data_IF_652710848779
#
_entry.id   IF_652710848779
#
_cell.length_a   1.000
_cell.length_b   1.000
_cell.length_c   1.000
_cell.angle_alpha   90.00
_cell.angle_beta   90.00
_cell.angle_gamma   90.00
#
_symmetry.space_group_name_H-M   'P 1'
#
loop_
_entity.id
_entity.type
_entity.pdbx_description
1 polymer ?
#
# COMPACT_ATOMS: atom_id res chain seq x y z
N UNK A 1 -39.73 -28.49 5.33
CA UNK A 1 -38.65 -27.59 4.15
C UNK A 1 -37.71 -27.68 5.34
N UNK A 2 -36.84 -28.09 4.79
CA UNK A 2 -35.52 -28.79 5.64
C UNK A 2 -34.23 -27.43 5.28
N UNK A 3 -34.03 -26.62 6.65
CA UNK A 3 -32.96 -26.11 6.46
C UNK A 3 -31.74 -26.36 6.88
N UNK A 4 -31.45 -27.38 6.13
CA UNK A 4 -29.98 -27.49 6.36
C UNK A 4 -28.71 -26.45 6.83
N UNK A 5 -28.82 -25.87 8.31
CA UNK A 5 -27.89 -25.06 8.32
C UNK A 5 -26.60 -26.42 8.35
N UNK A 6 -25.66 -26.16 7.00
CA UNK A 6 -24.28 -26.96 7.03
C UNK A 6 -23.68 -25.97 7.61
N UNK A 7 -22.60 -26.40 8.91
CA UNK A 7 -22.01 -26.23 10.13
C UNK A 7 -20.92 -26.83 9.20
N UNK A 8 -20.06 -25.37 8.55
CA UNK A 8 -18.63 -25.99 7.67
C UNK A 8 -18.05 -26.22 8.60
N UNK A 9 -16.96 -27.78 8.25
CA UNK A 9 -16.21 -27.73 9.58
C UNK A 9 -14.66 -27.16 8.62
N UNK A 10 -14.28 -26.17 9.95
CA UNK A 10 -13.52 -25.27 9.88
C UNK A 10 -12.22 -26.12 10.13
N UNK A 11 -11.23 -26.21 8.95
CA UNK A 11 -9.69 -27.49 9.42
C UNK A 11 -9.10 -25.74 9.59
N UNK A 12 -7.52 -26.22 10.72
CA UNK A 12 -6.61 -25.36 11.02
C UNK A 12 -6.24 -24.91 9.59
N UNK A 13 -5.72 -23.55 9.30
CA UNK A 13 -5.36 -23.01 8.14
C UNK A 13 -6.56 -22.60 7.37
N UNK A 14 -7.47 -22.83 7.36
CA UNK A 14 -9.02 -22.10 6.54
C UNK A 14 -9.31 -20.80 6.51
N UNK A 15 -8.66 -19.62 5.82
CA UNK A 15 -8.55 -18.72 5.59
C UNK A 15 -10.04 -18.14 4.84
N UNK A 16 -11.30 -19.00 5.01
CA UNK A 16 -12.35 -18.89 4.21
C UNK A 16 -13.19 -18.08 5.15
N UNK A 17 -13.04 -17.02 6.02
CA UNK A 17 -14.07 -16.44 6.39
C UNK A 17 -14.37 -15.64 5.33
N UNK A 18 -15.26 -15.45 4.88
CA UNK A 18 -15.89 -14.15 4.01
C UNK A 18 -16.01 -13.00 4.20
N UNK A 19 -14.95 -12.44 4.88
CA UNK A 19 -14.69 -11.56 5.76
C UNK A 19 -13.32 -10.83 4.83
N UNK A 20 -12.36 -11.91 4.25
CA UNK A 20 -11.08 -11.26 3.63
C UNK A 20 -10.67 -12.79 2.67
N UNK A 21 -10.87 -11.89 1.05
CA UNK A 21 -10.90 -12.71 0.30
C UNK A 21 -9.40 -12.37 0.25
N UNK A 22 -8.53 -13.11 -0.07
CA UNK A 22 -7.08 -13.35 -0.37
C UNK A 22 -7.06 -13.10 -1.92
N UNK A 23 -7.58 -14.15 -2.42
CA UNK A 23 -7.23 -14.10 -4.00
C UNK A 23 -8.32 -12.67 -4.75
N UNK A 24 -9.11 -11.97 -4.20
CA UNK A 24 -9.16 -10.76 -4.61
C UNK A 24 -7.97 -9.68 -4.35
N UNK A 25 -7.38 -9.96 -3.10
CA UNK A 25 -6.35 -9.34 -2.62
C UNK A 25 -5.42 -9.49 -3.64
N UNK A 26 -5.00 -11.14 -4.01
CA UNK A 26 -3.28 -11.02 -4.72
C UNK A 26 -3.67 -10.37 -6.09
N UNK A 27 -5.13 -10.58 -6.42
CA UNK A 27 -5.06 -9.85 -7.61
C UNK A 27 -4.58 -7.88 -7.80
N UNK A 28 -4.32 -8.02 -7.05
CA UNK A 28 -4.08 -6.27 -6.49
C UNK A 28 -2.90 -6.46 -6.87
N UNK A 29 -1.71 -7.29 -6.76
CA UNK A 29 -0.62 -7.56 -6.98
C UNK A 29 -0.03 -7.97 -8.36
N UNK A 30 0.30 -6.77 -8.89
CA UNK A 30 0.45 -7.56 -10.35
C UNK A 30 1.61 -8.56 -10.43
N UNK A 31 2.50 -8.39 -9.69
CA UNK A 31 3.80 -9.05 -9.68
C UNK A 31 3.67 -10.89 -9.33
N UNK A 32 2.59 -10.62 -8.76
CA UNK A 32 2.73 -12.20 -8.14
C UNK A 32 1.35 -13.40 -8.75
N UNK A 33 1.27 -12.72 -10.39
CA UNK A 33 0.91 -13.70 -11.33
C UNK A 33 1.65 -14.06 -12.41
N UNK A 34 3.41 -13.80 -11.86
CA UNK A 34 4.58 -13.86 -12.59
C UNK A 34 4.31 -15.40 -12.84
N UNK A 35 5.72 -15.95 -13.88
CA UNK A 35 5.92 -17.09 -13.77
C UNK A 35 7.40 -16.96 -14.02
N UNK A 36 8.18 -18.01 -13.16
CA UNK A 36 10.03 -17.71 -13.03
C UNK A 36 10.30 -18.94 -12.91
N UNK A 37 12.00 -18.70 -13.40
CA UNK A 37 12.47 -20.03 -13.44
C UNK A 37 11.93 -21.60 -14.29
N UNK A 38 11.93 -21.30 -15.11
CA UNK A 38 11.33 -22.37 -16.24
C UNK A 38 9.29 -22.46 -16.23
N UNK A 39 8.71 -21.41 -16.06
CA UNK A 39 7.24 -21.64 -15.81
C UNK A 39 6.86 -21.99 -14.32
N UNK A 40 7.26 -21.90 -13.28
CA UNK A 40 6.95 -22.07 -11.91
C UNK A 40 6.09 -20.76 -11.43
N UNK A 41 5.31 -20.84 -11.08
CA UNK A 41 4.57 -19.57 -10.21
C UNK A 41 5.65 -18.90 -8.83
N UNK A 42 5.41 -17.83 -8.83
CA UNK A 42 6.26 -16.92 -7.95
C UNK A 42 5.17 -16.84 -6.86
N UNK A 43 6.33 -17.19 -5.53
CA UNK A 43 6.15 -17.83 -4.48
C UNK A 43 7.03 -16.59 -3.50
N UNK A 44 6.87 -15.91 -3.25
CA UNK A 44 7.56 -14.66 -2.75
C UNK A 44 7.43 -14.65 -1.39
N UNK A 45 8.33 -15.16 -0.38
CA UNK A 45 8.41 -15.34 1.04
C UNK A 45 9.49 -13.92 1.52
N UNK A 46 9.81 -13.30 1.12
CA UNK A 46 10.90 -12.42 1.58
C UNK A 46 10.45 -11.34 1.84
N UNK A 47 8.97 -10.99 2.29
CA UNK A 47 8.61 -9.69 2.59
C UNK A 47 8.90 -8.73 3.67
N UNK A 48 9.76 -9.50 4.12
CA UNK A 48 10.60 -8.64 5.61
C UNK A 48 11.57 -8.15 5.39
N UNK A 49 12.50 -7.82 4.01
CA UNK A 49 13.01 -7.13 3.39
C UNK A 49 12.74 -5.67 2.23
N UNK A 50 11.38 -6.44 1.84
CA UNK A 50 10.47 -5.55 1.17
C UNK A 50 9.39 -6.01 0.49
N UNK A 51 7.82 -5.75 0.82
CA UNK A 51 6.79 -5.90 0.56
C UNK A 51 6.79 -5.95 -1.19
N UNK A 52 5.85 -6.43 -1.80
CA UNK A 52 5.06 -6.19 -3.33
C UNK A 52 4.36 -5.00 -3.01
N UNK A 53 4.39 -4.45 -4.17
CA UNK A 53 3.62 -3.21 -4.48
C UNK A 53 1.82 -3.28 -5.02
N UNK A 54 0.50 -3.02 -4.28
CA UNK A 54 -0.13 -3.13 -5.28
C UNK A 54 -0.79 -2.12 -6.20
N UNK A 55 -1.50 -2.26 -7.26
CA UNK A 55 -1.58 -1.68 -8.20
C UNK A 55 -2.36 -0.23 -8.15
N UNK A 56 -2.96 0.02 -6.92
CA UNK A 56 -3.28 1.26 -6.25
C UNK A 56 -2.01 2.14 -6.05
N UNK A 57 -1.08 1.69 -5.50
CA UNK A 57 0.55 2.44 -5.22
C UNK A 57 1.10 2.92 -6.70
N UNK A 58 1.12 1.86 -7.51
CA UNK A 58 2.16 1.77 -8.45
C UNK A 58 0.90 2.84 -9.27
N UNK A 59 -0.10 2.92 -9.93
CA UNK A 59 -0.76 4.05 -10.33
C UNK A 59 -0.62 5.36 -9.86
N UNK A 60 -0.92 5.15 -8.56
CA UNK A 60 -0.88 7.04 -7.59
C UNK A 60 0.50 7.38 -8.36
N UNK A 61 1.51 6.63 -8.20
CA UNK A 61 2.58 7.01 -8.38
C UNK A 61 2.64 7.58 -10.14
N UNK A 62 2.41 6.78 -10.90
CA UNK A 62 2.77 7.08 -12.14
C UNK A 62 1.63 8.26 -12.52
N UNK A 63 0.55 8.33 -11.79
CA UNK A 63 -0.69 9.44 -12.62
C UNK A 63 -0.01 10.61 -11.61
N UNK A 64 0.42 10.82 -10.39
CA UNK A 64 0.98 12.15 -10.10
C UNK A 64 2.52 12.34 -11.11
N UNK A 65 3.48 11.45 -11.32
CA UNK A 65 4.40 11.83 -12.41
C UNK A 65 4.10 12.37 -14.05
N UNK A 66 2.82 11.34 -14.70
CA UNK A 66 2.34 11.66 -16.03
C UNK A 66 1.54 13.26 -15.65
N UNK A 67 0.95 13.58 -14.89
CA UNK A 67 -0.21 14.50 -14.84
C UNK A 67 -0.11 16.09 -14.25
N UNK A 68 0.91 15.63 -12.84
CA UNK A 68 0.66 16.97 -12.19
C UNK A 68 1.90 17.35 -11.56
N UNK A 69 3.17 16.53 -11.71
CA UNK A 69 4.73 16.64 -10.90
C UNK A 69 5.67 17.73 -10.91
N UNK A 70 5.68 18.35 -9.68
CA UNK A 70 6.59 19.54 -9.62
C UNK A 70 7.35 19.36 -8.32
N UNK A 71 7.66 20.72 -8.00
CA UNK A 71 8.51 20.58 -6.52
C UNK A 71 7.34 21.13 -5.64
N UNK A 72 7.48 20.56 -4.59
CA UNK A 72 6.43 20.84 -3.41
C UNK A 72 6.88 22.40 -2.38
N UNK A 73 5.35 23.33 -2.31
CA UNK A 73 6.26 24.28 -1.60
C UNK A 73 6.37 25.43 -2.23
N UNK A 74 7.03 25.77 -3.45
CA UNK A 74 8.00 26.49 -3.84
C UNK A 74 7.62 27.05 -5.25
N UNK A 75 6.14 27.06 -5.80
CA UNK A 75 5.16 27.06 -6.90
C UNK A 75 4.00 28.02 -6.66
N UNK A 76 3.93 28.94 -7.76
CA UNK A 76 2.59 29.94 -7.61
C UNK A 76 1.61 28.79 -8.68
N UNK A 77 2.37 28.26 -9.17
CA UNK A 77 1.81 27.79 -10.75
C UNK A 77 0.67 26.38 -10.01
N UNK A 78 0.02 25.76 -11.02
CA UNK A 78 -1.12 24.92 -10.81
C UNK A 78 -0.41 23.48 -10.75
N UNK A 79 0.87 22.83 -10.82
CA UNK A 79 1.02 21.66 -10.89
C UNK A 79 2.17 21.29 -9.41
N UNK A 80 2.77 22.57 -9.15
CA UNK A 80 3.20 23.15 -7.44
C UNK A 80 2.17 23.00 -6.65
N UNK A 81 1.05 23.52 -6.65
CA UNK A 81 -0.23 23.32 -5.67
C UNK A 81 -0.72 22.06 -5.47
N UNK A 82 -0.82 21.25 -6.51
CA UNK A 82 -1.52 19.86 -6.85
C UNK A 82 -0.30 18.86 -6.17
N UNK A 83 0.66 19.45 -6.47
CA UNK A 83 1.83 18.53 -5.57
C UNK A 83 1.73 18.46 -4.18
N UNK A 84 1.90 19.56 -3.99
CA UNK A 84 1.88 20.19 -2.25
C UNK A 84 0.99 19.82 -1.65
N UNK A 85 -0.56 19.91 -2.55
CA UNK A 85 -1.55 18.80 -2.15
C UNK A 85 -1.66 17.51 -1.43
N UNK A 86 -1.31 16.73 -2.97
CA UNK A 86 -1.22 15.52 -2.58
C UNK A 86 -0.13 15.16 -1.70
N UNK A 87 1.05 15.60 -1.37
CA UNK A 87 2.33 15.38 -0.42
C UNK A 87 1.65 15.38 0.95
N UNK A 88 1.12 16.99 1.28
CA UNK A 88 0.59 17.03 2.48
C UNK A 88 -0.68 15.80 2.89
N UNK A 89 -1.43 15.92 1.55
CA UNK A 89 -2.36 14.75 2.11
C UNK A 89 -1.99 13.35 2.55
N UNK A 90 -0.72 13.05 2.34
CA UNK A 90 0.45 12.48 2.72
C UNK A 90 0.47 11.94 3.60
N UNK A 91 0.87 13.27 4.28
CA UNK A 91 1.31 13.46 5.41
C UNK A 91 0.12 13.96 6.38
N UNK A 92 -0.92 13.76 6.28
CA UNK A 92 -2.33 13.93 6.96
C UNK A 92 -3.25 12.44 7.10
N UNK A 93 -2.55 11.49 6.10
CA UNK A 93 -3.00 10.15 6.38
C UNK A 93 -1.68 9.42 7.26
N UNK A 94 -0.12 9.65 6.89
CA UNK A 94 0.59 9.47 8.14
C UNK A 94 -0.06 8.89 8.94
N UNK A 95 -0.04 11.01 9.94
CA UNK A 95 -0.65 11.06 10.71
C UNK A 95 -1.77 10.52 11.40
N UNK A 96 -2.87 10.19 10.50
CA UNK A 96 -4.10 9.22 11.19
C UNK A 96 -3.72 7.82 11.28
N UNK A 97 -3.07 7.42 10.39
CA UNK A 97 -2.45 6.03 10.49
C UNK A 97 -1.62 5.57 11.80
N UNK A 98 -1.04 6.69 12.34
CA UNK A 98 0.14 6.55 13.77
C UNK A 98 -0.75 6.86 15.01
N UNK A 99 -1.90 7.93 14.49
CA UNK A 99 -2.75 8.69 15.69
C UNK A 99 -1.92 9.63 16.36
N UNK A 100 -1.31 10.17 15.71
CA UNK A 100 -0.48 11.19 15.96
C UNK A 100 -1.11 12.25 16.33
N UNK A 101 -0.89 13.61 17.40
CA UNK A 101 -1.54 14.06 17.75
C UNK A 101 -2.04 15.35 16.68
N UNK A 102 -0.64 15.77 15.90
CA UNK A 102 -0.40 16.62 15.01
C UNK A 102 0.33 16.14 13.84
N UNK A 103 -0.27 16.89 12.46
CA UNK A 103 0.63 16.17 11.37
C UNK A 103 2.00 16.91 11.12
N UNK A 104 1.79 17.94 12.27
CA UNK A 104 3.44 18.37 12.36
C UNK A 104 4.20 17.48 13.15
N UNK A 105 4.48 16.42 13.63
CA UNK A 105 4.54 15.31 14.63
C UNK A 105 5.37 14.42 13.01
N UNK A 106 4.88 14.56 12.15
CA UNK A 106 5.21 13.40 11.02
C UNK A 106 6.21 13.89 10.13
N UNK A 107 7.35 13.80 10.05
CA UNK A 107 8.49 14.34 9.29
C UNK A 107 8.82 12.57 8.22
N UNK A 108 8.67 13.15 7.03
CA UNK A 108 9.05 12.24 6.18
C UNK A 108 10.85 12.07 6.07
N UNK A 109 11.39 10.97 6.04
CA UNK A 109 12.98 10.76 5.57
C UNK A 109 12.64 9.69 4.49
N UNK A 110 13.93 9.31 4.43
CA UNK A 110 13.80 8.42 3.16
C UNK A 110 14.04 6.76 3.63
N UNK A 111 13.65 6.79 4.92
CA UNK A 111 13.53 5.67 5.48
C UNK A 111 13.99 5.40 7.00
N UNK A 112 13.56 4.58 7.87
CA UNK A 112 13.62 4.21 9.34
C UNK A 112 14.78 4.76 9.83
N UNK A 113 16.25 3.93 9.39
CA UNK A 113 17.67 4.22 9.28
C UNK A 113 17.86 5.60 9.66
N UNK A 114 17.36 7.00 8.65
CA UNK A 114 17.73 7.82 8.46
C UNK A 114 16.47 8.67 9.51
N UNK A 115 15.34 8.43 9.96
CA UNK A 115 14.89 8.38 10.52
C UNK A 115 15.17 8.38 12.01
N UNK A 116 16.16 7.54 12.16
CA UNK A 116 16.96 6.88 13.88
C UNK A 116 17.83 8.24 13.67
N UNK A 117 18.98 8.47 12.46
CA UNK A 117 19.84 8.82 12.70
C UNK A 117 19.63 10.87 12.76
N UNK A 118 18.53 10.92 12.42
CA UNK A 118 17.89 12.18 12.47
C UNK A 118 17.71 12.55 14.24
N UNK A 119 17.30 11.55 15.19
CA UNK A 119 17.47 11.74 16.38
C UNK A 119 18.61 12.57 17.33
#
# INVERSE_FOLDING_TARGET
>A
MNKSSSVVEIAAGDNSTSAFDVEKIRADFPILSQKIYDGKPLVYLDNGASAQKPRQVIDAMSDLYETRYSNVHRGVHWTSQQSTNAYEAGRQKAGAFLNAASDNEIIFTRGATEAINLV
#
